data_IF_422240644630
#
_entry.id   IF_422240644630
#
_cell.length_a   1.000
_cell.length_b   1.000
_cell.length_c   1.000
_cell.angle_alpha   90.00
_cell.angle_beta   90.00
_cell.angle_gamma   90.00
#
_symmetry.space_group_name_H-M   'P 1'
#
loop_
_entity.id
_entity.type
_entity.pdbx_description
1 polymer ?
#
# COMPACT_ATOMS: atom_id res chain seq x y z
N UNK A 1 -0.66 46.62 10.43
CA UNK A 1 -1.87 46.53 10.49
C UNK A 1 -2.18 44.82 11.00
N UNK A 2 -2.43 45.23 12.39
CA UNK A 2 -2.73 44.00 13.22
C UNK A 2 -3.53 42.40 12.34
N UNK A 3 -2.92 41.20 12.64
CA UNK A 3 -2.87 40.27 13.64
C UNK A 3 -2.08 39.22 13.69
N UNK A 4 -1.22 39.03 14.54
CA UNK A 4 -1.12 37.18 14.73
C UNK A 4 -2.01 36.88 16.03
N UNK A 5 -2.50 35.28 15.49
CA UNK A 5 -2.67 34.43 16.75
C UNK A 5 -2.11 33.31 16.77
N UNK A 6 -1.78 33.00 18.08
CA UNK A 6 -1.29 32.06 18.77
C UNK A 6 -2.11 30.95 19.32
N UNK A 7 -1.33 29.56 19.11
CA UNK A 7 -1.86 28.64 19.53
C UNK A 7 -1.73 28.11 21.58
N UNK A 8 -2.92 27.61 21.67
CA UNK A 8 -2.87 27.30 22.92
C UNK A 8 -2.97 25.39 23.23
N UNK A 9 -2.44 24.79 23.52
CA UNK A 9 -3.01 22.93 23.99
C UNK A 9 -3.08 23.07 25.82
N UNK A 10 -4.29 21.88 25.64
CA UNK A 10 -4.33 21.83 27.30
C UNK A 10 -5.06 20.39 26.94
N UNK A 11 -4.42 19.47 28.05
CA UNK A 11 -4.45 17.78 28.35
C UNK A 11 -4.97 17.64 29.39
N UNK A 12 -6.16 17.07 29.75
CA UNK A 12 -6.92 15.93 31.00
C UNK A 12 -7.19 14.70 30.50
N UNK A 13 -6.87 13.79 30.86
CA UNK A 13 -7.24 12.29 31.29
C UNK A 13 -8.06 12.20 32.36
N UNK A 14 -8.82 11.01 32.15
CA UNK A 14 -9.08 9.96 33.12
C UNK A 14 -10.21 8.80 32.82
N UNK A 15 -9.51 7.54 33.10
CA UNK A 15 -10.06 6.18 33.13
C UNK A 15 -11.07 6.20 34.07
N UNK A 16 -11.81 5.35 34.27
CA UNK A 16 -12.92 4.58 35.36
C UNK A 16 -12.89 3.04 34.64
N UNK A 17 -12.61 2.05 35.14
CA UNK A 17 -13.44 1.06 34.82
C UNK A 17 -14.94 0.39 36.00
N UNK A 18 -14.95 -0.09 35.81
CA UNK A 18 -16.05 -0.88 36.53
C UNK A 18 -16.88 -2.10 35.86
N UNK A 19 -16.33 -3.49 36.74
CA UNK A 19 -16.50 -4.92 36.29
C UNK A 19 -17.60 -5.12 37.70
N UNK A 20 -18.36 -5.98 37.55
CA UNK A 20 -19.54 -6.19 38.51
C UNK A 20 -20.01 -7.81 38.45
N UNK A 21 -20.15 -8.36 38.98
CA UNK A 21 -19.90 -9.99 38.87
C UNK A 21 -21.12 -11.09 38.50
N UNK A 22 -20.84 -12.50 38.06
CA UNK A 22 -21.57 -13.27 37.68
C UNK A 22 -22.36 -14.26 39.45
N UNK A 23 -23.67 -14.37 39.61
CA UNK A 23 -24.42 -15.38 40.04
C UNK A 23 -24.61 -16.65 39.66
N UNK A 24 -25.35 -17.50 40.56
CA UNK A 24 -24.76 -19.22 40.12
C UNK A 24 -26.26 -20.03 40.30
N UNK A 25 -25.93 -20.81 39.56
CA UNK A 25 -27.46 -22.42 39.57
C UNK A 25 -27.86 -22.85 40.77
N UNK A 26 -29.27 -22.97 40.63
CA UNK A 26 -30.27 -23.87 42.13
C UNK A 26 -30.21 -24.88 40.94
N UNK A 27 -29.54 -26.14 41.93
CA UNK A 27 -30.42 -27.18 41.60
C UNK A 27 -31.41 -27.61 42.36
N UNK A 28 -32.61 -28.53 41.94
CA UNK A 28 -33.29 -29.12 42.69
C UNK A 28 -33.52 -30.96 42.33
N UNK A 29 -33.39 -31.56 43.19
CA UNK A 29 -33.65 -32.72 42.98
C UNK A 29 -34.39 -33.12 44.09
N UNK A 30 -34.83 -34.84 44.09
CA UNK A 30 -36.71 -34.71 44.02
C UNK A 30 -37.32 -35.38 45.52
N UNK A 31 -38.54 -35.07 45.49
CA UNK A 31 -39.41 -35.86 46.10
C UNK A 31 -40.31 -36.69 45.67
N UNK A 32 -40.75 -37.62 46.81
CA UNK A 32 -40.91 -39.41 46.06
C UNK A 32 -42.15 -39.41 47.00
N UNK A 33 -43.40 -40.14 46.18
CA UNK A 33 -44.21 -40.82 47.49
C UNK A 33 -44.98 -41.57 46.24
N UNK A 34 -45.05 -42.59 47.35
CA UNK A 34 -45.74 -43.65 46.53
C UNK A 34 -47.38 -43.68 46.28
N UNK A 35 -48.64 -44.26 45.63
CA UNK A 35 -48.45 -46.05 45.11
C UNK A 35 -49.66 -46.07 44.18
N UNK A 36 -49.55 -47.70 43.80
CA UNK A 36 -50.55 -47.83 43.22
C UNK A 36 -50.67 -47.91 42.24
N UNK A 37 -50.74 -48.75 40.78
CA UNK A 37 -51.64 -48.85 39.60
C UNK A 37 -51.48 -50.59 39.06
N UNK A 38 -52.53 -50.47 38.13
CA UNK A 38 -53.03 -52.18 37.83
C UNK A 38 -52.06 -53.02 36.63
N UNK A 39 -52.15 -54.13 36.33
CA UNK A 39 -51.26 -54.76 35.33
C UNK A 39 -51.00 -54.15 34.22
N UNK A 40 -49.64 -53.68 34.65
CA UNK A 40 -48.90 -52.87 33.30
C UNK A 40 -48.54 -53.92 32.42
N UNK A 41 -48.60 -53.18 30.97
CA UNK A 41 -47.95 -53.76 30.01
C UNK A 41 -46.18 -53.58 29.84
N UNK A 42 -45.62 -54.66 30.24
CA UNK A 42 -44.77 -54.97 30.80
C UNK A 42 -43.65 -54.20 29.24
N UNK A 43 -42.74 -52.85 29.37
CA UNK A 43 -41.78 -53.03 28.74
C UNK A 43 -40.80 -53.64 28.40
N UNK A 44 -40.53 -53.75 26.71
CA UNK A 44 -39.67 -55.05 26.75
C UNK A 44 -37.91 -54.71 27.35
N UNK A 45 -37.48 -56.00 27.95
CA UNK A 45 -36.45 -55.73 28.40
C UNK A 45 -35.03 -55.31 27.95
N UNK A 46 -34.26 -54.10 28.43
CA UNK A 46 -33.37 -53.87 28.13
C UNK A 46 -31.57 -54.70 28.04
N UNK A 47 -30.43 -54.26 27.18
CA UNK A 47 -29.78 -55.21 27.70
C UNK A 47 -29.00 -55.32 29.12
N UNK A 48 -29.07 -54.09 29.19
CA UNK A 48 -28.59 -54.33 31.11
C UNK A 48 -29.48 -55.15 32.27
N UNK A 49 -31.08 -54.97 32.08
CA UNK A 49 -31.39 -56.14 32.49
C UNK A 49 -31.60 -57.38 32.44
N UNK A 50 -30.92 -57.84 31.00
CA UNK A 50 -30.76 -58.98 30.73
C UNK A 50 -29.87 -59.75 31.08
N UNK A 51 -28.84 -58.87 31.72
CA UNK A 51 -27.49 -59.34 32.11
C UNK A 51 -27.69 -59.23 33.49
N UNK A 52 -28.29 -58.48 34.43
CA UNK A 52 -28.63 -58.04 35.54
C UNK A 52 -29.35 -59.42 36.28
N UNK A 53 -30.23 -60.10 35.18
CA UNK A 53 -31.26 -61.36 35.28
C UNK A 53 -30.20 -62.34 35.38
N UNK A 54 -29.04 -62.36 34.41
CA UNK A 54 -28.35 -64.01 34.16
C UNK A 54 -27.61 -63.98 35.17
N UNK A 55 -26.66 -62.73 35.48
CA UNK A 55 -25.80 -62.72 36.51
C UNK A 55 -26.64 -62.90 38.28
N UNK A 56 -27.65 -62.91 38.36
CA UNK A 56 -28.81 -62.74 39.87
C UNK A 56 -29.18 -64.50 39.97
N UNK A 57 -30.20 -64.55 38.90
CA UNK A 57 -30.33 -65.97 38.62
C UNK A 57 -29.98 -67.20 38.46
N UNK A 58 -28.63 -66.94 38.32
CA UNK A 58 -27.95 -68.27 37.52
C UNK A 58 -28.21 -69.40 36.76
N UNK A 59 -28.91 -69.17 36.00
CA UNK A 59 -30.19 -70.00 35.12
C UNK A 59 -30.73 -69.45 34.26
N UNK A 60 -30.11 -69.37 32.91
CA UNK A 60 -31.01 -69.10 31.68
C UNK A 60 -32.14 -69.19 31.37
N UNK A 61 -32.59 -70.10 31.90
CA UNK A 61 -34.16 -70.66 31.66
C UNK A 61 -35.48 -69.63 32.02
N UNK A 62 -35.14 -68.96 33.35
CA UNK A 62 -36.10 -68.03 33.67
C UNK A 62 -35.79 -66.34 33.18
N UNK A 63 -34.59 -66.51 32.83
CA UNK A 63 -34.38 -65.42 31.65
C UNK A 63 -34.95 -65.32 30.03
N UNK A 64 -35.03 -66.77 29.83
CA UNK A 64 -35.55 -66.96 28.03
C UNK A 64 -37.28 -66.77 28.88
N UNK A 65 -37.88 -67.13 30.04
CA UNK A 65 -39.27 -66.88 30.07
C UNK A 65 -39.70 -65.24 30.48
N UNK A 66 -38.93 -64.72 30.91
CA UNK A 66 -38.91 -63.21 30.65
C UNK A 66 -38.67 -62.52 29.76
N UNK A 67 -37.89 -62.85 28.91
CA UNK A 67 -37.39 -62.45 27.27
C UNK A 67 -39.05 -62.68 26.48
N UNK A 68 -39.33 -64.26 26.33
CA UNK A 68 -40.54 -64.38 25.91
C UNK A 68 -41.81 -63.64 26.29
N UNK A 69 -41.95 -63.28 27.22
CA UNK A 69 -43.36 -62.61 28.14
C UNK A 69 -42.96 -61.19 27.37
N UNK A 70 -42.32 -60.74 27.15
CA UNK A 70 -41.46 -59.04 27.31
C UNK A 70 -41.03 -58.70 26.29
N UNK A 71 -40.16 -59.91 25.34
CA UNK A 71 -39.27 -59.01 24.11
C UNK A 71 -37.96 -58.72 24.83
N UNK A 72 -37.79 -57.87 24.13
CA UNK A 72 -35.71 -57.15 24.30
C UNK A 72 -36.12 -55.76 23.17
N UNK A 73 -35.54 -54.73 24.05
CA UNK A 73 -35.26 -53.07 23.07
C UNK A 73 -33.96 -53.37 22.77
N UNK A 74 -33.01 -54.39 22.22
CA UNK A 74 -31.83 -54.18 21.54
C UNK A 74 -32.15 -55.34 20.94
N UNK A 75 -31.18 -55.05 19.29
CA UNK A 75 -31.01 -56.20 18.44
C UNK A 75 -29.96 -56.75 18.35
N UNK A 76 -29.71 -58.18 17.67
CA UNK A 76 -28.44 -58.66 17.55
C UNK A 76 -27.23 -57.93 16.98
N UNK A 77 -26.19 -57.45 18.01
CA UNK A 77 -24.71 -57.28 17.06
C UNK A 77 -23.68 -58.23 17.73
N UNK A 78 -22.82 -58.81 17.10
CA UNK A 78 -21.85 -59.38 17.62
C UNK A 78 -21.21 -59.11 18.90
N UNK A 79 -21.17 -57.67 18.85
CA UNK A 79 -20.44 -57.56 20.54
C UNK A 79 -21.48 -57.50 21.61
N UNK A 80 -22.72 -57.58 21.30
CA UNK A 80 -23.84 -57.31 22.57
C UNK A 80 -24.31 -59.10 22.79
N UNK A 81 -23.88 -59.86 21.26
CA UNK A 81 -24.13 -61.06 21.40
C UNK A 81 -23.02 -62.11 22.72
N UNK A 82 -21.63 -61.60 21.79
CA UNK A 82 -20.39 -62.15 22.62
C UNK A 82 -20.83 -61.21 24.44
N UNK A 83 -21.03 -60.59 24.88
CA UNK A 83 -21.58 -59.92 26.22
C UNK A 83 -22.54 -60.96 26.93
N UNK A 84 -23.61 -61.31 26.15
CA UNK A 84 -24.83 -61.90 26.77
C UNK A 84 -24.37 -63.63 26.86
N UNK A 85 -23.25 -64.48 25.87
CA UNK A 85 -22.67 -65.40 26.16
C UNK A 85 -21.31 -65.38 27.23
N UNK A 86 -21.06 -63.99 27.86
CA UNK A 86 -19.90 -64.03 28.95
C UNK A 86 -20.89 -64.07 29.88
N UNK A 87 -21.88 -63.75 30.02
CA UNK A 87 -23.14 -63.39 31.16
C UNK A 87 -23.77 -64.97 31.73
N UNK A 88 -23.35 -65.90 30.75
CA UNK A 88 -24.06 -67.45 30.33
C UNK A 88 -25.82 -67.17 29.78
N UNK A 89 -25.80 -66.29 28.29
CA UNK A 89 -26.75 -66.85 27.79
C UNK A 89 -26.74 -68.16 26.88
N UNK A 90 -27.49 -68.92 26.44
CA UNK A 90 -27.65 -69.98 26.17
C UNK A 90 -28.15 -69.61 24.99
N UNK A 91 -27.89 -70.67 24.11
CA UNK A 91 -27.88 -70.37 22.21
C UNK A 91 -29.89 -70.41 21.97
N UNK A 92 -30.55 -71.12 23.03
CA UNK A 92 -31.86 -70.34 22.86
C UNK A 92 -32.11 -69.50 23.00
N UNK A 93 -31.82 -68.41 24.09
CA UNK A 93 -31.62 -67.17 24.84
C UNK A 93 -31.33 -66.45 23.67
N UNK A 94 -30.04 -66.59 22.85
CA UNK A 94 -29.37 -65.79 21.77
C UNK A 94 -30.46 -65.93 20.36
N UNK A 95 -31.13 -66.71 20.15
CA UNK A 95 -31.84 -66.48 19.00
C UNK A 95 -33.46 -66.23 19.41
N UNK A 96 -33.63 -65.14 20.62
CA UNK A 96 -35.07 -64.71 20.94
C UNK A 96 -34.29 -63.09 20.56
N UNK A 97 -33.19 -62.74 20.28
CA UNK A 97 -32.94 -61.39 19.93
C UNK A 97 -32.86 -61.45 18.53
N UNK A 98 -33.91 -60.15 18.07
CA UNK A 98 -34.49 -59.90 16.93
C UNK A 98 -32.87 -59.47 15.82
N UNK A 99 -32.92 -59.86 14.60
CA UNK A 99 -31.76 -59.48 13.94
C UNK A 99 -31.58 -58.11 13.45
N UNK A 100 -30.77 -57.62 13.37
CA UNK A 100 -30.26 -55.98 12.95
C UNK A 100 -31.64 -55.81 11.32
N UNK A 101 -32.26 -54.69 11.36
CA UNK A 101 -32.46 -54.40 9.73
C UNK A 101 -31.58 -54.11 8.76
N UNK A 102 -31.57 -54.33 7.49
CA UNK A 102 -30.74 -53.97 6.51
C UNK A 102 -30.67 -52.89 6.51
N UNK A 103 -29.21 -52.50 6.31
CA UNK A 103 -29.33 -50.85 6.63
C UNK A 103 -28.92 -50.69 5.20
N UNK A 104 -29.76 -50.26 4.26
CA UNK A 104 -29.02 -49.69 3.28
C UNK A 104 -28.09 -49.06 3.21
N UNK A 105 -26.90 -48.85 2.29
CA UNK A 105 -25.74 -48.43 1.89
C UNK A 105 -26.65 -46.91 1.27
N UNK A 106 -25.35 -45.78 2.13
CA UNK A 106 -25.44 -44.54 1.49
C UNK A 106 -25.03 -44.17 0.11
N UNK A 107 -25.51 -43.74 -0.72
CA UNK A 107 -24.80 -43.68 -2.29
C UNK A 107 -23.70 -42.61 -1.89
N UNK A 108 -22.38 -43.43 -3.11
CA UNK A 108 -21.35 -42.86 -3.19
C UNK A 108 -21.11 -41.15 -3.45
N UNK A 109 -20.48 -40.49 -2.75
CA UNK A 109 -20.76 -38.95 -3.68
C UNK A 109 -20.61 -38.70 -5.02
N UNK A 110 -20.85 -38.30 -5.44
CA UNK A 110 -20.46 -38.02 -7.00
C UNK A 110 -18.91 -37.48 -7.27
N UNK A 111 -18.31 -37.98 -7.82
CA UNK A 111 -16.40 -37.19 -8.00
C UNK A 111 -16.82 -35.57 -7.97
N UNK A 112 -15.64 -35.26 -7.49
CA UNK A 112 -15.39 -33.75 -7.54
C UNK A 112 -15.34 -33.21 -8.93
N UNK A 113 -16.02 -32.12 -9.22
CA UNK A 113 -15.46 -31.12 -10.34
C UNK A 113 -14.38 -30.82 -10.89
N UNK A 114 -14.04 -30.68 -11.74
CA UNK A 114 -12.60 -30.36 -12.12
C UNK A 114 -12.91 -29.09 -12.45
N UNK A 115 -11.98 -27.92 -12.51
CA UNK A 115 -12.27 -26.33 -13.48
C UNK A 115 -10.96 -26.76 -14.84
N UNK A 116 -11.22 -25.89 -15.69
CA UNK A 116 -10.36 -26.31 -16.36
C UNK A 116 -8.92 -25.36 -15.70
N UNK A 117 -7.65 -24.84 -16.53
CA UNK A 117 -6.62 -24.33 -16.64
C UNK A 117 -6.74 -22.80 -15.88
N UNK A 118 -6.31 -22.20 -15.01
CA UNK A 118 -6.55 -21.23 -14.60
C UNK A 118 -5.21 -20.30 -14.82
N UNK A 119 -5.06 -19.52 -15.97
CA UNK A 119 -4.23 -18.18 -16.33
C UNK A 119 -4.02 -17.08 -15.43
N UNK A 120 -3.24 -17.35 -14.48
CA UNK A 120 -2.72 -16.18 -13.60
C UNK A 120 -1.83 -14.78 -14.05
N UNK A 121 -2.11 -13.71 -14.77
CA UNK A 121 -1.29 -12.67 -15.12
C UNK A 121 -0.85 -11.74 -14.01
N UNK A 122 0.33 -11.35 -13.61
CA UNK A 122 0.36 -10.16 -12.85
C UNK A 122 1.61 -9.16 -14.07
N UNK A 123 0.96 -8.12 -12.94
CA UNK A 123 1.20 -6.53 -14.02
C UNK A 123 2.09 -5.83 -12.82
N UNK A 124 3.27 -4.93 -12.89
CA UNK A 124 4.27 -5.17 -14.21
C UNK A 124 4.70 -6.02 -13.90
N UNK A 125 5.46 -7.22 -12.63
CA UNK A 125 6.11 -7.58 -11.92
C UNK A 125 5.81 -9.20 -11.92
N UNK A 126 6.49 -10.30 -11.68
CA UNK A 126 6.09 -11.72 -10.99
C UNK A 126 5.65 -11.73 -9.77
N UNK A 127 4.61 -12.12 -9.30
CA UNK A 127 3.88 -12.43 -8.08
C UNK A 127 4.01 -13.47 -7.78
N UNK A 128 3.70 -13.97 -6.56
CA UNK A 128 3.50 -15.39 -5.77
C UNK A 128 1.98 -15.56 -5.71
N UNK A 129 1.30 -16.80 -6.49
CA UNK A 129 0.14 -16.95 -6.54
C UNK A 129 -0.25 -17.83 -5.18
N UNK A 130 -1.42 -17.40 -4.85
CA UNK A 130 -2.21 -18.55 -4.26
C UNK A 130 -3.45 -18.77 -4.45
N UNK A 131 -4.09 -19.84 -4.46
CA UNK A 131 -5.80 -19.80 -5.21
C UNK A 131 -6.09 -20.92 -3.48
N UNK A 132 -7.17 -20.13 -3.02
CA UNK A 132 -7.93 -20.69 -1.90
C UNK A 132 -7.07 -21.57 -0.80
N UNK A 133 -6.47 -20.28 -0.39
CA UNK A 133 -5.13 -20.37 1.01
C UNK A 133 -4.26 -21.16 0.50
N UNK A 134 -3.79 -22.11 -0.61
CA UNK A 134 -2.38 -22.96 -1.05
C UNK A 134 -1.90 -22.00 -1.97
N UNK A 135 -0.44 -22.21 -1.78
CA UNK A 135 0.60 -21.48 -2.65
C UNK A 135 1.03 -22.56 -4.14
N UNK A 136 0.47 -21.75 -5.19
CA UNK A 136 0.59 -22.18 -6.32
C UNK A 136 1.83 -22.06 -7.05
N UNK A 137 2.60 -21.46 -6.18
CA UNK A 137 3.75 -21.26 -7.28
C UNK A 137 3.95 -19.63 -7.33
N UNK A 138 5.14 -19.09 -8.28
CA UNK A 138 5.68 -17.93 -8.63
C UNK A 138 5.04 -18.03 -9.81
N UNK A 139 4.75 -16.23 -10.52
CA UNK A 139 4.49 -16.48 -12.20
C UNK A 139 6.57 -16.15 -12.65
N UNK A 140 6.26 -16.57 -14.34
CA UNK A 140 7.50 -16.62 -14.70
C UNK A 140 6.99 -16.05 -15.77
N UNK A 141 7.75 -14.56 -16.48
CA UNK A 141 7.67 -13.66 -17.54
C UNK A 141 5.81 -13.47 -17.40
N UNK A 142 5.31 -13.11 -15.69
CA UNK A 142 4.12 -12.20 -15.77
C UNK A 142 3.13 -13.27 -16.08
N UNK A 143 3.25 -14.66 -16.04
CA UNK A 143 2.56 -15.80 -15.77
C UNK A 143 2.71 -17.19 -15.26
N UNK A 144 1.60 -17.43 -15.30
CA UNK A 144 1.10 -18.51 -13.84
C UNK A 144 0.01 -19.75 -14.59
N UNK A 145 0.23 -21.12 -14.91
CA UNK A 145 -0.75 -21.39 -15.30
C UNK A 145 -1.00 -22.82 -14.59
N UNK A 146 -2.16 -22.68 -13.56
CA UNK A 146 -2.68 -23.58 -12.08
C UNK A 146 -3.33 -24.81 -13.16
N UNK A 147 -3.46 -25.64 -12.63
CA UNK A 147 -4.45 -26.88 -12.95
C UNK A 147 -4.90 -27.84 -11.77
N UNK A 148 -5.78 -28.89 -11.98
CA UNK A 148 -6.59 -29.01 -10.76
C UNK A 148 -7.07 -29.00 -9.45
N UNK A 149 -7.82 -27.23 -10.35
CA UNK A 149 -8.68 -26.68 -9.11
C UNK A 149 -9.80 -27.10 -9.19
N UNK A 150 -10.94 -27.16 -7.87
CA UNK A 150 -12.15 -27.66 -8.30
C UNK A 150 -12.75 -26.64 -8.73
N UNK A 151 -14.13 -27.00 -9.61
CA UNK A 151 -14.84 -26.15 -10.10
C UNK A 151 -15.95 -25.23 -9.41
N UNK A 152 -16.09 -24.07 -9.10
CA UNK A 152 -16.60 -23.43 -8.04
C UNK A 152 -16.26 -21.90 -7.85
N UNK A 153 -16.59 -21.18 -6.93
CA UNK A 153 -15.95 -19.94 -6.25
C UNK A 153 -14.56 -20.49 -5.83
N UNK A 154 -13.65 -19.74 -5.99
CA UNK A 154 -12.43 -19.74 -5.58
C UNK A 154 -11.76 -18.10 -5.36
N UNK A 155 -11.04 -17.76 -4.45
CA UNK A 155 -10.59 -16.91 -4.29
C UNK A 155 -8.64 -17.06 -4.55
N UNK A 156 -8.54 -16.03 -5.22
CA UNK A 156 -7.13 -15.97 -6.03
C UNK A 156 -6.32 -14.75 -5.00
N UNK A 157 -5.57 -15.09 -4.67
CA UNK A 157 -4.45 -13.84 -3.59
C UNK A 157 -3.03 -13.61 -4.55
N UNK A 158 -2.80 -12.87 -5.27
CA UNK A 158 -1.47 -12.49 -5.50
C UNK A 158 -0.67 -11.36 -4.65
N UNK A 159 0.68 -11.82 -4.29
CA UNK A 159 1.26 -10.65 -3.85
C UNK A 159 2.98 -10.34 -4.37
N UNK A 160 3.66 -9.73 -4.71
CA UNK A 160 4.79 -9.48 -5.02
C UNK A 160 5.71 -8.78 -3.94
N UNK A 161 7.38 -8.41 -3.74
CA UNK A 161 7.70 -8.07 -2.55
C UNK A 161 7.77 -6.40 -3.10
N UNK A 162 7.47 -5.53 -1.78
CA UNK A 162 6.84 -4.38 -2.61
C UNK A 162 6.06 -4.05 -2.93
N UNK A 163 5.19 -4.78 -3.63
CA UNK A 163 3.93 -4.54 -3.70
C UNK A 163 2.83 -4.38 -2.97
N UNK A 164 2.03 -3.82 -3.03
CA UNK A 164 0.41 -4.46 -2.70
C UNK A 164 -0.46 -5.91 -2.71
N UNK A 165 -0.35 -6.54 -1.95
CA UNK A 165 -1.47 -7.47 -1.98
C UNK A 165 -2.85 -7.72 -2.63
N UNK A 166 -3.34 -8.27 -3.50
CA UNK A 166 -4.46 -8.18 -4.41
C UNK A 166 -5.24 -9.40 -4.13
N UNK A 167 -6.40 -9.35 -3.77
CA UNK A 167 -7.26 -10.47 -3.68
C UNK A 167 -8.49 -10.63 -4.23
N UNK A 168 -8.85 -11.66 -5.06
CA UNK A 168 -10.23 -11.99 -5.77
C UNK A 168 -10.84 -13.19 -5.61
N UNK A 169 -12.14 -13.37 -5.83
CA UNK A 169 -12.92 -13.91 -5.88
C UNK A 169 -13.48 -14.32 -7.44
N UNK A 170 -13.29 -15.05 -7.77
CA UNK A 170 -13.67 -15.85 -8.97
C UNK A 170 -14.53 -16.91 -9.16
N UNK A 171 -15.36 -17.18 -10.39
CA UNK A 171 -16.20 -18.43 -10.25
C UNK A 171 -15.17 -19.37 -11.36
N UNK A 172 -14.90 -20.43 -11.20
CA UNK A 172 -13.83 -21.32 -12.27
C UNK A 172 -15.03 -22.07 -12.62
N UNK A 173 -15.04 -22.50 -14.17
CA UNK A 173 -15.92 -23.24 -15.07
C UNK A 173 -15.54 -24.69 -15.16
N UNK A 174 -15.67 -25.64 -14.65
CA UNK A 174 -15.90 -27.17 -15.03
C UNK A 174 -15.06 -27.32 -16.41
N UNK A 175 -14.12 -27.72 -16.66
CA UNK A 175 -12.94 -28.28 -17.74
C UNK A 175 -13.09 -26.76 -18.97
N UNK A 176 -13.48 -25.56 -18.53
CA UNK A 176 -13.18 -24.64 -19.39
C UNK A 176 -11.75 -23.68 -19.01
N UNK A 177 -11.08 -23.25 -19.63
CA UNK A 177 -9.50 -22.44 -19.31
C UNK A 177 -9.92 -21.07 -18.66
N UNK A 178 -9.53 -20.37 -17.88
CA UNK A 178 -9.74 -18.84 -17.92
C UNK A 178 -8.25 -18.31 -17.39
N UNK A 179 -8.55 -16.93 -18.07
CA UNK A 179 -7.48 -16.08 -17.97
C UNK A 179 -7.57 -15.17 -16.59
N UNK A 180 -7.13 -14.63 -16.17
CA UNK A 180 -7.59 -13.51 -14.48
C UNK A 180 -5.89 -12.23 -14.66
N UNK A 181 -5.97 -11.56 -14.65
CA UNK A 181 -4.68 -10.62 -14.59
C UNK A 181 -5.37 -9.92 -13.42
N UNK A 182 -3.78 -9.55 -12.68
CA UNK A 182 -3.88 -8.57 -11.63
C UNK A 182 -2.44 -7.38 -11.98
N UNK A 183 -3.17 -6.57 -11.91
CA UNK A 183 -2.26 -5.08 -11.54
C UNK A 183 -2.24 -4.42 -10.52
N UNK A 184 -0.57 -5.17 -9.98
CA UNK A 184 -0.19 -4.66 -8.65
C UNK A 184 0.48 -3.40 -8.82
N UNK A 185 -0.35 -2.51 -7.16
CA UNK A 185 0.49 -1.41 -7.01
C UNK A 185 1.51 -1.22 -6.49
N UNK A 186 2.49 -0.23 -6.50
CA UNK A 186 3.91 -0.12 -5.39
C UNK A 186 3.74 -0.01 -4.30
N UNK A 187 3.93 -0.31 -2.82
CA UNK A 187 4.04 0.26 -1.71
C UNK A 187 4.54 1.68 -1.75
N UNK A 188 3.96 2.49 -0.84
CA UNK A 188 4.52 3.81 -0.55
C UNK A 188 6.31 3.90 0.12
N UNK A 189 6.41 2.27 0.56
CA UNK A 189 7.92 2.29 1.12
C UNK A 189 9.01 2.11 -0.34
N UNK A 190 8.53 1.36 -1.25
CA UNK A 190 9.47 1.00 -2.44
C UNK A 190 9.38 2.17 -3.33
N UNK A 191 8.39 3.16 -3.43
CA UNK A 191 8.09 4.52 -3.79
C UNK A 191 9.28 5.79 -3.14
N UNK A 192 9.18 5.21 -1.76
CA UNK A 192 9.98 6.18 -1.47
C UNK A 192 11.69 5.80 -1.36
N UNK A 193 11.94 4.70 -1.79
CA UNK A 193 13.41 4.32 -1.74
C UNK A 193 13.18 4.48 -3.11
N UNK A 194 13.07 4.16 -3.81
CA UNK A 194 12.83 4.75 -5.48
C UNK A 194 13.56 5.89 -5.33
N UNK A 195 12.47 6.92 -5.01
CA UNK A 195 12.48 8.33 -5.29
C UNK A 195 13.72 8.61 -4.09
N UNK A 196 14.14 8.04 -3.38
CA UNK A 196 15.52 8.65 -2.49
C UNK A 196 16.66 8.62 -3.16
N UNK A 197 16.83 7.17 -4.21
CA UNK A 197 17.55 6.23 -5.07
C UNK A 197 17.81 7.27 -6.30
N UNK A 198 16.56 7.85 -6.60
CA UNK A 198 16.47 9.08 -8.12
C UNK A 198 17.21 10.35 -7.52
N UNK A 199 17.06 10.75 -6.30
CA UNK A 199 17.52 11.86 -5.82
C UNK A 199 18.62 12.18 -5.99
N UNK A 200 19.28 11.14 -5.11
CA UNK A 200 20.89 10.82 -4.65
C UNK A 200 21.59 10.72 -6.29
N UNK A 201 20.66 9.54 -6.93
CA UNK A 201 21.48 9.69 -9.02
C UNK A 201 21.53 11.30 -9.44
N UNK A 202 20.09 12.31 -9.15
CA UNK A 202 20.84 13.68 -9.58
C UNK A 202 21.23 14.40 -8.76
N UNK A 203 22.15 14.26 -7.73
CA UNK A 203 23.15 14.45 -6.53
C UNK A 203 24.36 14.03 -7.29
N UNK A 204 24.52 13.11 -7.75
CA UNK A 204 25.67 12.26 -8.79
C UNK A 204 25.61 13.19 -10.05
N UNK A 205 24.56 13.33 -10.48
CA UNK A 205 25.13 13.96 -11.72
C UNK A 205 25.22 15.31 -12.09
N UNK A 206 24.71 15.80 -10.44
CA UNK A 206 25.81 17.26 -10.63
C UNK A 206 26.50 17.36 -9.80
N UNK A 207 27.56 16.26 -10.10
CA UNK A 207 28.74 16.47 -9.17
C UNK A 207 28.90 16.25 -7.79
N UNK A 208 27.77 15.59 -7.37
CA UNK A 208 27.93 15.20 -5.78
C UNK A 208 27.96 16.76 -4.95
N UNK A 209 28.19 15.91 -3.41
CA UNK A 209 28.15 17.23 -2.85
C UNK A 209 29.23 18.25 -3.06
N UNK A 210 30.51 18.03 -3.74
CA UNK A 210 30.93 19.44 -4.18
C UNK A 210 30.53 19.95 -5.18
N UNK A 211 29.63 19.40 -6.15
CA UNK A 211 29.33 20.20 -6.86
C UNK A 211 27.81 20.96 -6.57
N UNK A 212 27.36 20.29 -5.74
CA UNK A 212 26.41 20.93 -5.42
C UNK A 212 26.53 22.48 -4.94
N UNK A 213 27.48 22.22 -4.10
CA UNK A 213 28.15 23.31 -3.04
C UNK A 213 28.72 24.21 -3.76
N UNK A 214 28.83 24.29 -5.37
CA UNK A 214 29.80 24.96 -6.40
C UNK A 214 28.53 26.37 -6.82
N UNK A 215 27.29 25.44 -6.99
CA UNK A 215 25.99 26.27 -7.14
C UNK A 215 25.74 27.31 -6.24
N UNK A 216 26.29 27.18 -4.92
CA UNK A 216 25.65 28.01 -3.85
C UNK A 216 26.68 29.47 -4.07
N UNK A 217 27.74 29.51 -4.99
CA UNK A 217 27.81 30.49 -4.90
C UNK A 217 28.93 31.01 -6.20
N UNK A 218 28.37 31.69 -7.59
CA UNK A 218 28.33 31.57 -8.69
C UNK A 218 28.00 32.61 -9.42
N UNK A 219 28.97 33.21 -10.28
CA UNK A 219 28.49 34.52 -10.87
C UNK A 219 28.50 33.96 -12.71
N UNK A 220 27.74 34.69 -13.05
CA UNK A 220 27.85 34.34 -14.85
C UNK A 220 26.85 35.32 -16.07
N UNK A 221 27.28 35.43 -16.83
CA UNK A 221 26.76 36.26 -18.38
C UNK A 221 25.56 35.24 -18.94
N UNK A 222 24.48 35.96 -19.34
CA UNK A 222 23.31 35.66 -20.36
C UNK A 222 22.54 36.27 -20.69
N UNK A 223 21.26 36.06 -21.29
CA UNK A 223 20.52 36.56 -21.72
C UNK A 223 19.28 36.42 -21.09
N UNK A 224 17.97 36.89 -20.43
CA UNK A 224 16.67 37.02 -20.42
C UNK A 224 15.39 37.19 -21.09
N UNK A 225 15.00 36.40 -21.37
CA UNK A 225 13.39 36.53 -21.92
C UNK A 225 12.57 36.68 -21.33
N UNK A 226 11.50 37.77 -21.39
CA UNK A 226 10.46 37.35 -21.18
C UNK A 226 9.12 38.00 -21.39
N UNK A 227 7.85 37.34 -21.34
CA UNK A 227 6.46 37.61 -21.89
C UNK A 227 5.72 39.35 -21.60
N UNK A 228 6.30 40.16 -22.44
CA UNK A 228 4.81 41.29 -21.21
C UNK A 228 3.37 40.88 -21.46
N UNK A 229 2.33 41.75 -21.01
CA UNK A 229 1.16 41.67 -20.80
C UNK A 229 0.44 41.90 -22.58
N UNK A 230 0.78 42.42 -22.80
CA UNK A 230 0.89 42.52 -24.84
C UNK A 230 0.92 41.02 -25.61
N UNK A 231 2.13 40.31 -24.88
CA UNK A 231 2.55 39.09 -25.37
C UNK A 231 3.53 39.18 -26.39
N UNK A 232 3.97 40.39 -25.97
CA UNK A 232 5.28 40.25 -27.18
C UNK A 232 6.30 40.13 -25.47
N UNK A 233 7.63 39.38 -26.63
CA UNK A 233 8.94 39.07 -26.12
C UNK A 233 9.83 40.14 -26.00
N UNK A 234 10.11 40.53 -24.65
CA UNK A 234 11.67 41.41 -24.45
C UNK A 234 12.92 40.68 -24.32
N UNK A 235 13.62 41.19 -24.68
CA UNK A 235 14.92 40.37 -24.58
C UNK A 235 15.89 41.33 -23.67
N UNK A 236 16.43 40.78 -22.72
CA UNK A 236 17.78 41.49 -21.75
C UNK A 236 18.71 40.85 -21.93
N UNK A 237 19.92 41.52 -21.88
CA UNK A 237 21.36 40.91 -21.21
C UNK A 237 21.11 40.96 -19.88
N UNK A 238 21.64 40.01 -19.31
CA UNK A 238 21.87 39.45 -17.36
C UNK A 238 23.27 39.72 -17.38
N UNK A 239 23.58 39.97 -16.75
CA UNK A 239 24.81 39.52 -15.05
C UNK A 239 24.29 39.17 -14.30
N UNK A 240 24.86 38.29 -13.31
CA UNK A 240 24.24 37.72 -11.99
C UNK A 240 25.60 37.16 -11.39
N UNK A 241 25.39 37.43 -9.87
CA UNK A 241 26.45 37.33 -8.90
C UNK A 241 25.49 36.24 -7.68
N UNK A 242 25.59 35.69 -7.71
CA UNK A 242 24.44 34.57 -6.41
C UNK A 242 25.96 34.13 -5.49
N UNK A 243 25.49 34.55 -4.24
CA UNK A 243 26.66 34.04 -3.10
C UNK A 243 25.53 33.00 -1.97
N UNK A 244 26.69 32.34 -1.50
CA UNK A 244 26.03 31.49 -0.55
C UNK A 244 24.57 32.00 0.12
N UNK A 245 24.00 31.32 0.74
CA UNK A 245 22.61 31.68 0.85
C UNK A 245 21.31 32.21 0.03
N UNK A 246 20.75 33.19 0.08
CA UNK A 246 19.87 34.10 -0.50
C UNK A 246 20.24 35.45 -1.14
N UNK A 247 21.53 35.48 -1.15
CA UNK A 247 21.89 36.63 -1.85
C UNK A 247 22.41 36.82 -2.81
N UNK A 248 21.60 37.87 -3.74
CA UNK A 248 21.84 37.74 -4.96
C UNK A 248 21.65 39.20 -6.10
N UNK A 249 22.91 39.51 -6.59
CA UNK A 249 22.56 40.57 -7.47
C UNK A 249 22.66 40.57 -8.78
N UNK A 250 21.55 40.74 -9.80
CA UNK A 250 21.34 40.88 -10.84
C UNK A 250 21.68 42.12 -11.52
N UNK A 251 22.10 42.18 -13.02
CA UNK A 251 21.71 43.18 -13.48
C UNK A 251 21.56 43.18 -14.69
N UNK A 252 20.52 44.00 -15.52
CA UNK A 252 19.51 43.59 -16.76
C UNK A 252 20.01 44.83 -17.59
N UNK A 253 20.44 44.65 -18.94
CA UNK A 253 20.85 45.71 -19.66
C UNK A 253 20.00 45.44 -21.05
N UNK A 254 19.69 46.70 -21.59
CA UNK A 254 18.26 46.94 -22.68
C UNK A 254 19.53 47.75 -23.47
N UNK A 255 18.86 47.86 -24.58
CA UNK A 255 19.71 49.24 -25.83
C UNK A 255 19.36 50.30 -25.15
N UNK A 256 17.78 50.70 -24.13
CA UNK A 256 17.02 51.91 -23.79
C UNK A 256 17.91 52.28 -22.11
N UNK A 257 18.25 51.34 -21.58
CA UNK A 257 18.97 51.44 -20.28
C UNK A 257 18.78 50.52 -19.39
N UNK A 258 19.36 50.37 -18.08
CA UNK A 258 20.21 49.55 -17.20
C UNK A 258 19.66 49.34 -15.76
N UNK A 259 19.15 47.66 -15.54
CA UNK A 259 18.59 48.04 -14.40
C UNK A 259 19.17 46.55 -13.57
N UNK A 260 19.35 47.39 -12.36
CA UNK A 260 20.02 46.33 -11.24
C UNK A 260 19.20 45.98 -10.30
N UNK A 261 19.32 44.36 -10.23
CA UNK A 261 18.43 44.13 -8.37
C UNK A 261 18.96 43.46 -7.79
N UNK A 262 18.85 43.45 -6.33
CA UNK A 262 19.67 43.31 -5.58
C UNK A 262 18.66 42.48 -4.19
N UNK A 263 18.98 41.03 -3.94
CA UNK A 263 18.16 40.52 -3.09
C UNK A 263 19.10 39.96 -1.93
N UNK A 264 18.66 41.38 -0.67
CA UNK A 264 20.05 40.48 0.68
C UNK A 264 18.35 39.99 1.65
N UNK A 265 19.47 39.06 1.95
CA UNK A 265 18.60 38.50 3.78
C UNK A 265 17.50 39.08 3.57
N UNK A 266 16.28 38.69 2.43
CA UNK A 266 14.90 38.92 2.17
C UNK A 266 14.73 40.31 2.06
N UNK A 267 15.34 41.18 1.61
CA UNK A 267 15.25 42.13 1.33
C UNK A 267 15.46 42.65 -0.36
N UNK A 268 14.52 43.04 -1.41
CA UNK A 268 15.01 43.22 -2.31
C UNK A 268 15.03 44.46 -2.51
N UNK A 269 16.09 45.30 -3.47
CA UNK A 269 16.46 46.46 -3.93
C UNK A 269 16.54 46.37 -5.26
N UNK A 270 16.61 47.89 -5.39
CA UNK A 270 16.29 48.05 -7.21
C UNK A 270 17.24 49.47 -7.58
N UNK A 271 17.67 49.42 -8.50
CA UNK A 271 18.28 50.88 -8.86
C UNK A 271 18.38 50.46 -10.60
N UNK A 272 17.51 51.79 -11.24
CA UNK A 272 17.42 51.36 -12.95
C UNK A 272 17.76 52.87 -12.86
N UNK A 273 18.93 53.06 -14.09
CA UNK A 273 19.35 54.09 -15.08
C UNK A 273 18.41 53.95 -16.25
N UNK A 274 18.69 55.66 -16.70
CA UNK A 274 17.92 55.49 -17.85
C UNK A 274 16.13 55.17 -18.09
N UNK A 275 16.08 54.92 -19.47
CA UNK A 275 14.31 54.81 -19.38
C UNK A 275 13.50 54.15 -19.50
N UNK A 276 14.20 52.85 -18.56
CA UNK A 276 13.10 51.66 -19.16
C UNK A 276 11.82 51.78 -17.73
N UNK A 277 10.89 53.06 -18.24
CA UNK A 277 9.95 53.12 -17.81
C UNK A 277 9.04 51.58 -17.25
N UNK A 278 9.15 50.99 -16.10
CA UNK A 278 8.87 50.34 -15.22
C UNK A 278 9.69 48.84 -15.36
N UNK A 279 10.73 49.24 -15.49
CA UNK A 279 11.86 48.26 -15.46
C UNK A 279 12.22 47.34 -14.10
N UNK A 280 11.90 48.67 -12.91
CA UNK A 280 11.98 48.30 -11.49
C UNK A 280 11.60 46.81 -11.25
N UNK A 281 10.11 47.07 -11.07
CA UNK A 281 9.45 46.14 -11.03
C UNK A 281 9.90 44.77 -11.21
N UNK A 282 10.07 44.59 -12.75
CA UNK A 282 10.17 42.98 -13.83
C UNK A 282 12.09 42.77 -13.21
N UNK A 283 12.80 43.47 -12.73
CA UNK A 283 14.04 43.21 -12.43
C UNK A 283 13.82 42.96 -10.93
N UNK A 284 12.72 42.81 -10.18
CA UNK A 284 13.06 42.43 -8.97
C UNK A 284 12.16 41.49 -9.11
N UNK A 285 11.11 41.23 -9.93
CA UNK A 285 10.84 39.90 -9.85
C UNK A 285 11.22 38.46 -10.56
N UNK A 286 11.72 38.98 -12.21
CA UNK A 286 13.09 38.07 -12.71
C UNK A 286 14.08 37.64 -11.56
N UNK A 287 14.38 38.86 -10.88
CA UNK A 287 15.88 38.36 -9.80
C UNK A 287 14.76 37.63 -8.48
N UNK A 288 14.28 37.51 -8.22
CA UNK A 288 13.13 36.72 -6.83
C UNK A 288 12.81 35.62 -7.82
N UNK A 289 12.56 35.11 -9.02
CA UNK A 289 11.93 34.27 -9.55
C UNK A 289 13.42 33.18 -10.09
N UNK A 290 14.35 33.67 -10.26
CA UNK A 290 15.55 33.01 -10.75
C UNK A 290 16.28 32.77 -9.41
N UNK A 291 15.87 33.45 -8.47
CA UNK A 291 16.46 32.74 -6.96
C UNK A 291 15.75 31.84 -6.56
N UNK A 292 14.84 31.71 -6.10
CA UNK A 292 13.11 30.62 -5.70
C UNK A 292 13.84 29.62 -6.66
N UNK A 293 14.02 29.39 -7.90
CA UNK A 293 14.24 28.17 -8.25
C UNK A 293 15.64 27.91 -9.03
N UNK A 294 16.60 28.61 -8.00
CA UNK A 294 18.08 27.75 -8.21
C UNK A 294 17.88 26.33 -7.82
N UNK A 295 18.66 25.43 -8.49
CA UNK A 295 18.81 24.16 -8.56
C UNK A 295 18.78 23.67 -7.07
N UNK A 296 20.40 24.27 -6.99
CA UNK A 296 20.71 23.88 -5.59
C UNK A 296 19.96 24.32 -4.36
N UNK A 297 18.65 24.88 -4.29
CA UNK A 297 17.89 25.11 -3.08
C UNK A 297 16.63 24.32 -3.36
N UNK A 298 16.26 23.91 -4.24
CA UNK A 298 15.39 22.99 -4.68
C UNK A 298 16.04 21.64 -4.69
N UNK A 299 17.05 20.80 -4.82
CA UNK A 299 17.80 19.45 -4.20
C UNK A 299 17.53 19.72 -2.93
N UNK A 300 18.72 20.78 -2.34
CA UNK A 300 18.45 20.85 -0.72
C UNK A 300 17.09 20.96 0.10
N UNK A 301 16.02 21.44 -0.84
CA UNK A 301 14.96 21.32 -0.36
C UNK A 301 14.08 20.25 0.12
N UNK A 302 14.40 19.48 -1.34
CA UNK A 302 13.99 17.89 -1.24
C UNK A 302 14.68 16.84 -0.54
N UNK A 303 16.03 16.81 -0.70
CA UNK A 303 16.45 16.43 0.55
C UNK A 303 16.25 16.16 2.08
N UNK A 304 15.23 17.12 2.22
CA UNK A 304 14.81 17.30 3.78
C UNK A 304 13.09 16.86 3.55
N UNK A 305 12.84 16.76 2.51
CA UNK A 305 10.99 15.82 2.17
C UNK A 305 11.23 14.75 1.98
N UNK A 306 10.10 14.05 2.53
CA UNK A 306 9.33 12.46 2.08
C UNK A 306 8.89 12.82 0.88
N UNK A 307 9.87 11.95 -0.03
CA UNK A 307 9.30 11.94 -1.54
C UNK A 307 9.17 10.48 -1.53
N UNK A 308 8.38 10.23 -3.03
CA UNK A 308 7.57 9.18 -3.17
C UNK A 308 7.82 9.51 -4.95
N UNK A 309 8.04 8.35 -5.46
CA UNK A 309 8.21 8.65 -7.14
C UNK A 309 6.70 8.23 -7.71
N UNK A 310 6.25 8.34 -8.54
CA UNK A 310 5.34 8.08 -9.72
C UNK A 310 5.12 6.54 -10.13
N UNK A 311 4.35 6.53 -9.58
CA UNK A 311 3.48 4.76 -9.90
C UNK A 311 3.84 4.19 -11.28
N UNK A 312 4.39 5.00 -12.23
CA UNK A 312 4.26 4.62 -13.37
C UNK A 312 5.88 5.41 -13.78
N UNK A 313 6.30 6.32 -13.38
CA UNK A 313 7.65 6.67 -13.66
C UNK A 313 8.67 7.17 -12.27
N UNK A 314 9.92 6.09 -12.15
CA UNK A 314 10.62 6.28 -11.24
C UNK A 314 11.76 7.69 -10.87
N UNK A 315 11.42 8.61 -12.19
CA UNK A 315 12.73 9.78 -11.92
C UNK A 315 11.35 10.83 -12.09
N UNK A 316 10.55 10.86 -11.56
CA UNK A 316 9.42 11.30 -11.14
C UNK A 316 9.05 11.47 -9.88
N UNK A 317 9.66 12.54 -9.39
CA UNK A 317 9.64 12.36 -7.58
C UNK A 317 8.68 13.65 -6.81
N UNK A 318 7.48 13.31 -6.24
CA UNK A 318 6.91 13.99 -5.45
C UNK A 318 7.12 13.93 -3.94
N UNK A 319 6.66 15.20 -3.21
CA UNK A 319 7.01 15.57 -1.93
C UNK A 319 5.34 15.27 -1.34
N UNK A 320 5.48 14.21 -0.38
CA UNK A 320 4.35 13.61 0.35
C UNK A 320 4.28 14.41 1.44
N UNK A 321 4.26 15.27 1.51
CA UNK A 321 4.77 16.03 3.02
C UNK A 321 4.54 17.25 2.70
N UNK A 322 4.04 18.17 3.75
CA UNK A 322 4.29 19.66 3.87
C UNK A 322 2.74 20.22 3.11
N UNK A 323 3.17 21.34 3.62
CA UNK A 323 1.98 22.77 2.83
C UNK A 323 1.90 22.95 1.24
N UNK A 324 3.19 22.96 0.76
CA UNK A 324 3.62 22.87 -0.33
C UNK A 324 4.07 21.31 -1.22
N UNK A 325 3.65 21.69 -2.62
CA UNK A 325 4.02 20.40 -3.23
C UNK A 325 5.20 20.79 -4.58
N UNK A 326 6.12 20.01 -4.19
CA UNK A 326 7.38 19.65 -5.41
C UNK A 326 7.03 18.51 -6.19
N UNK A 327 6.89 18.26 -7.31
CA UNK A 327 6.82 17.24 -8.22
C UNK A 327 8.52 17.71 -8.96
N UNK A 328 9.30 16.76 -9.13
CA UNK A 328 10.78 17.29 -9.64
C UNK A 328 10.82 15.76 -10.99
N UNK A 329 11.23 16.25 -11.98
CA UNK A 329 11.29 15.28 -12.84
C UNK A 329 12.24 15.42 -13.70
N UNK A 330 13.03 14.01 -13.21
CA UNK A 330 14.49 13.31 -13.80
C UNK A 330 14.97 13.25 -15.39
N UNK A 331 15.55 14.06 -16.20
CA UNK A 331 16.35 13.16 -17.54
C UNK A 331 16.89 11.69 -17.44
N UNK A 332 17.05 11.00 -18.45
CA UNK A 332 17.43 9.79 -18.18
C UNK A 332 19.16 9.67 -18.08
N UNK A 333 19.92 11.10 -18.05
CA UNK A 333 20.86 11.35 -17.23
C UNK A 333 21.36 11.60 -15.89
N UNK A 334 19.99 11.19 -15.29
CA UNK A 334 19.68 11.65 -13.66
C UNK A 334 19.43 13.12 -13.43
N UNK A 335 20.14 13.88 -14.61
CA UNK A 335 19.86 15.78 -14.22
C UNK A 335 18.34 16.03 -14.27
N UNK A 336 17.74 16.89 -13.41
CA UNK A 336 16.76 17.58 -13.41
C UNK A 336 16.19 18.20 -14.69
N UNK A 337 15.29 17.95 -15.19
CA UNK A 337 14.63 18.64 -16.27
C UNK A 337 13.07 19.45 -15.89
N UNK A 338 12.38 18.62 -15.34
CA UNK A 338 11.03 19.89 -15.03
C UNK A 338 11.08 19.61 -13.37
N UNK A 339 10.36 20.81 -13.01
CA UNK A 339 10.02 21.21 -11.54
C UNK A 339 8.52 22.01 -11.81
N UNK A 340 7.31 20.97 -10.79
CA UNK A 340 5.98 21.58 -11.00
C UNK A 340 6.46 22.21 -9.43
N UNK A 341 5.77 23.16 -8.87
CA UNK A 341 5.98 23.91 -7.65
C UNK A 341 4.62 24.38 -7.17
N UNK A 342 3.60 24.45 -6.32
CA UNK A 342 2.22 24.44 -5.84
C UNK A 342 2.59 24.76 -4.41
N UNK A 343 2.43 26.17 -3.95
CA UNK A 343 1.64 26.35 -2.45
C UNK A 343 0.62 26.74 -2.44
N UNK A 344 -0.24 25.89 -1.28
CA UNK A 344 -1.48 25.73 -1.11
C UNK A 344 -2.45 26.05 -2.30
N UNK A 345 -3.47 26.35 -2.72
CA UNK A 345 -4.31 26.48 -4.01
C UNK A 345 -3.80 27.01 -4.68
N UNK A 346 -2.61 27.98 -4.90
CA UNK A 346 -2.64 28.85 -6.01
C UNK A 346 -1.88 27.94 -7.33
N UNK A 347 -1.74 28.77 -8.56
CA UNK A 347 -1.61 28.11 -9.73
C UNK A 347 -0.42 27.39 -9.36
N UNK A 348 0.18 26.29 -10.01
CA UNK A 348 1.37 25.74 -9.81
C UNK A 348 2.03 26.05 -10.78
N UNK A 349 3.38 26.60 -10.54
CA UNK A 349 4.52 27.04 -11.40
C UNK A 349 5.55 25.88 -11.68
N UNK A 350 5.60 25.96 -13.54
CA UNK A 350 6.27 24.98 -13.80
C UNK A 350 7.82 25.85 -14.20
N UNK A 351 8.88 24.97 -13.83
CA UNK A 351 10.21 25.71 -14.08
C UNK A 351 11.07 24.11 -15.11
N UNK A 352 11.47 24.79 -16.10
CA UNK A 352 12.07 23.66 -17.04
C UNK A 352 14.00 24.47 -16.85
N UNK A 353 14.73 23.43 -16.57
CA UNK A 353 16.12 23.02 -16.39
C UNK A 353 16.52 22.38 -17.72
N UNK A 354 16.78 23.11 -18.60
CA UNK A 354 18.05 22.42 -19.77
C UNK A 354 19.84 23.04 -20.66
N UNK A 355 20.03 22.52 -21.02
CA UNK A 355 21.41 23.05 -21.54
C UNK A 355 22.34 22.92 -20.88
N UNK A 356 22.23 22.17 -19.82
CA UNK A 356 23.59 21.97 -18.82
C UNK A 356 24.74 22.18 -19.24
N UNK A 357 25.82 23.30 -18.47
CA UNK A 357 26.81 23.78 -18.46
C UNK A 357 27.95 22.91 -17.42
N UNK A 358 29.08 22.70 -18.05
CA UNK A 358 29.68 21.95 -16.72
C UNK A 358 30.57 23.04 -15.99
N UNK A 359 30.63 22.84 -14.78
CA UNK A 359 31.71 23.56 -13.70
C UNK A 359 32.73 22.77 -13.60
N UNK A 360 33.66 22.89 -12.77
CA UNK A 360 34.43 22.91 -11.80
C UNK A 360 34.69 21.00 -11.60
N UNK A 361 33.37 20.98 -10.84
CA UNK A 361 33.00 20.19 -10.17
C UNK A 361 31.72 19.20 -10.11
N UNK A 362 30.94 20.54 -11.17
CA UNK A 362 29.40 19.95 -10.95
C UNK A 362 28.86 20.58 -12.30
N UNK A 363 27.55 20.89 -12.63
CA UNK A 363 26.72 21.12 -13.80
C UNK A 363 25.73 21.95 -13.32
N UNK A 364 25.79 22.74 -14.24
CA UNK A 364 24.70 23.95 -13.66
C UNK A 364 23.48 24.18 -14.77
N UNK A 365 22.52 24.26 -14.93
CA UNK A 365 21.16 24.41 -15.59
C UNK A 365 21.56 25.64 -17.02
N UNK A 366 22.36 25.76 -18.06
CA UNK A 366 22.45 26.56 -18.49
C UNK A 366 21.17 27.61 -18.99
N UNK A 367 19.74 26.74 -19.11
CA UNK A 367 18.56 27.38 -19.66
C UNK A 367 17.42 27.12 -18.22
N UNK A 368 16.98 27.62 -17.59
CA UNK A 368 16.35 27.51 -17.23
C UNK A 368 14.75 28.63 -17.45
N UNK A 369 13.45 28.19 -17.76
CA UNK A 369 12.20 28.30 -18.17
C UNK A 369 11.26 28.40 -17.16
N UNK A 370 10.75 29.57 -16.31
CA UNK A 370 9.45 29.60 -15.66
C UNK A 370 8.52 29.92 -16.04
N UNK A 371 7.24 29.14 -15.59
CA UNK A 371 5.70 29.71 -16.18
C UNK A 371 4.77 28.83 -15.16
N UNK A 372 4.01 29.26 -15.65
CA UNK A 372 2.61 28.35 -15.15
C UNK A 372 2.68 26.97 -15.57
N UNK A 373 2.29 26.11 -15.09
CA UNK A 373 1.59 24.40 -15.50
C UNK A 373 1.04 24.50 -16.51
N UNK A 374 1.32 24.42 -18.08
CA UNK A 374 0.25 23.79 -19.23
C UNK A 374 0.11 25.38 -19.82
N UNK A 375 0.97 26.05 -19.19
CA UNK A 375 0.81 27.73 -20.04
C UNK A 375 2.55 27.29 -20.88
N UNK A 376 3.17 28.37 -21.73
CA UNK A 376 4.27 28.88 -22.29
C UNK A 376 4.70 29.75 -21.25
N UNK A 377 6.06 29.30 -21.06
CA UNK A 377 7.11 30.01 -20.21
C UNK A 377 6.74 31.52 -20.34
N UNK A 378 6.77 32.48 -19.48
CA UNK A 378 6.85 33.85 -19.37
C UNK A 378 8.05 34.14 -18.98
N UNK A 379 8.96 33.70 -18.22
CA UNK A 379 10.57 33.65 -17.80
C UNK A 379 11.21 33.00 -18.48
N UNK A 380 12.66 33.25 -19.09
CA UNK A 380 13.07 32.26 -19.87
C UNK A 380 14.89 32.66 -19.50
N UNK A 381 15.56 32.10 -18.70
CA UNK A 381 16.66 32.80 -18.35
C UNK A 381 17.86 31.53 -19.10
N UNK A 382 18.58 32.39 -20.21
CA UNK A 382 19.56 31.50 -20.65
C UNK A 382 20.98 31.82 -20.29
N UNK A 383 21.88 31.25 -19.88
CA UNK A 383 23.24 31.36 -19.39
C UNK A 383 23.99 31.04 -20.54
N UNK A 384 25.06 32.54 -21.19
CA UNK A 384 26.41 32.07 -21.75
C UNK A 384 27.65 31.27 -21.25
N UNK A 385 27.28 31.98 -20.13
CA UNK A 385 28.81 31.29 -18.99
C UNK A 385 28.48 31.26 -17.52
N UNK A 386 28.96 30.56 -16.78
CA UNK A 386 29.04 30.52 -15.51
C UNK A 386 30.00 30.05 -14.71
N UNK A 387 30.27 30.46 -13.54
CA UNK A 387 31.67 30.12 -12.76
C UNK A 387 31.34 29.95 -11.71
N UNK A 388 32.19 28.96 -11.00
CA UNK A 388 31.37 29.10 -9.40
C UNK A 388 33.11 29.70 -9.06
N UNK A 389 32.68 30.31 -7.53
CA UNK A 389 33.41 31.54 -7.24
C UNK A 389 34.60 30.70 -6.14
N UNK A 390 33.98 29.79 -5.88
CA UNK A 390 34.77 28.57 -4.50
C UNK A 390 35.80 28.40 -5.17
N UNK A 391 35.96 27.60 -6.86
CA UNK A 391 37.26 27.74 -7.36
C UNK A 391 38.36 28.77 -7.25
N UNK A 392 38.37 29.82 -6.56
CA UNK A 392 39.24 30.65 -6.87
C UNK A 392 39.90 30.91 -5.70
N UNK A 393 39.41 30.27 -4.50
CA UNK A 393 40.27 30.33 -3.09
C UNK A 393 41.58 29.21 -2.80
N UNK A 394 41.26 28.14 -4.07
CA UNK A 394 42.77 27.56 -3.79
C UNK A 394 43.95 27.69 -4.65
#
# INVERSE_FOLDING_TARGET
MFHMVVAAILLVTLLHYETMPAQPTRIQQPQRGQRGTPARNQSPLTLRQVIESLSSLRSSSRVEDLISRRGVQFQASPAILDILKEFGAGPKLLSMIPPPPPVALPPTPPPPKIAGALTVICEPKDCAVIVDNMYKGATSQNRKTVTGLQAGDATVEVFANGYEGVTRRIQLQEGKPQEETFSLRQTSLLRQQSANGSLLKAVASLGGVDGIAELGDIEGTGMMNWMDSSGQTQQWTTTFNKRIGKDLVMTFKTKDGECSASILAESAKQECKAGLRGGEKIAVEAASLFLSYQLQDVIHTLLKRRLLAAETDENRLQSADGPDSYVLTLGNDGLPVDLVYQLNDDRPIQVQYSNYLNLTKGRYPGRIAIGRLNNAPVWIFTMNSVRSRLARSR
#
